data_IF_672381119324
#
_entry.id   IF_672381119324
#
_cell.length_a   1.000
_cell.length_b   1.000
_cell.length_c   1.000
_cell.angle_alpha   90.00
_cell.angle_beta   90.00
_cell.angle_gamma   90.00
#
_symmetry.space_group_name_H-M   'P 1'
#
loop_
_entity.id
_entity.type
_entity.pdbx_description
1 polymer ?
#
# COMPACT_ATOMS: atom_id res chain seq x y z
N UNK A 1 17.30 -9.59 37.71
CA UNK A 1 16.27 -9.31 36.84
C UNK A 1 16.75 -8.64 35.91
N UNK A 2 17.48 -8.29 35.01
CA UNK A 2 17.89 -7.68 33.88
C UNK A 2 16.78 -6.96 32.94
N UNK A 3 16.35 -6.15 33.03
CA UNK A 3 15.20 -5.61 32.15
C UNK A 3 15.68 -5.16 31.17
N UNK A 4 16.20 -5.30 30.05
CA UNK A 4 16.66 -4.62 28.97
C UNK A 4 15.68 -3.91 28.44
N UNK A 5 15.77 -2.69 28.99
CA UNK A 5 14.61 -2.06 28.23
C UNK A 5 15.47 -1.53 26.93
N UNK A 6 14.05 -1.62 26.13
CA UNK A 6 14.39 -1.44 24.39
C UNK A 6 14.23 -0.30 24.19
N UNK A 7 15.13 0.76 24.74
CA UNK A 7 15.30 2.03 23.94
C UNK A 7 14.76 1.87 22.17
N UNK A 8 13.61 1.80 22.06
CA UNK A 8 13.33 1.98 20.18
C UNK A 8 14.06 3.57 20.14
N UNK A 9 15.09 2.96 19.43
CA UNK A 9 15.22 4.04 18.60
C UNK A 9 14.27 5.57 17.58
N UNK A 10 14.17 6.70 18.54
CA UNK A 10 13.20 7.33 17.67
C UNK A 10 13.25 7.60 16.29
N UNK A 11 13.95 7.08 15.96
CA UNK A 11 14.68 7.39 14.04
C UNK A 11 14.77 5.99 13.43
N UNK A 12 13.88 4.76 13.92
CA UNK A 12 14.24 3.45 13.30
C UNK A 12 13.27 3.52 12.22
N UNK A 13 12.17 4.40 11.28
CA UNK A 13 11.60 4.58 10.19
C UNK A 13 11.92 5.00 8.86
N UNK A 14 12.95 6.04 9.31
CA UNK A 14 13.15 7.13 8.05
C UNK A 14 13.57 6.47 6.93
N UNK A 15 14.06 5.63 6.92
CA UNK A 15 15.12 4.58 5.80
C UNK A 15 14.42 3.68 5.09
N UNK A 16 13.25 3.26 4.75
CA UNK A 16 12.22 2.11 4.21
C UNK A 16 12.20 2.09 2.78
N UNK A 17 11.35 3.64 2.42
CA UNK A 17 10.72 3.93 1.21
C UNK A 17 11.35 4.31 0.35
N UNK A 18 10.83 3.99 -1.20
CA UNK A 18 11.70 4.53 -2.15
C UNK A 18 11.34 5.88 -2.44
N UNK A 19 12.13 6.59 -2.83
CA UNK A 19 11.88 8.15 -3.11
C UNK A 19 10.99 8.91 -1.60
N UNK A 20 11.44 8.35 -0.32
CA UNK A 20 11.08 8.99 0.62
C UNK A 20 9.06 8.82 0.79
N UNK A 21 8.47 7.75 -0.21
CA UNK A 21 7.30 7.83 -0.27
C UNK A 21 6.55 6.53 -0.90
N UNK A 22 7.30 5.63 -1.46
CA UNK A 22 6.79 4.66 -2.09
C UNK A 22 7.27 3.06 -1.19
N UNK A 23 6.93 2.32 -0.84
CA UNK A 23 6.90 1.07 -0.14
C UNK A 23 7.55 0.33 -1.72
N UNK A 24 8.00 -0.68 -1.21
CA UNK A 24 8.49 -1.66 -2.33
C UNK A 24 7.23 -2.25 -3.07
N UNK A 25 6.57 -2.73 -2.58
CA UNK A 25 4.82 -2.90 -3.16
C UNK A 25 4.52 -1.71 -3.93
N UNK A 26 4.33 -0.25 -3.55
CA UNK A 26 4.05 0.42 -4.11
C UNK A 26 4.81 0.08 -5.69
N UNK A 27 5.72 0.15 -5.56
CA UNK A 27 6.67 0.38 -6.79
C UNK A 27 6.42 -1.18 -7.67
N UNK A 28 6.25 -1.93 -7.06
CA UNK A 28 6.26 -3.09 -7.86
C UNK A 28 4.75 -2.73 -8.24
N UNK A 29 3.67 -2.59 -8.03
CA UNK A 29 2.00 -2.49 -8.24
C UNK A 29 2.20 -1.13 -9.72
N UNK A 30 3.05 -0.35 -8.95
CA UNK A 30 2.89 0.75 -10.45
C UNK A 30 3.60 -0.06 -11.42
N UNK A 31 4.97 -0.77 -11.57
CA UNK A 31 5.56 -1.26 -12.80
C UNK A 31 5.04 -2.13 -13.15
N UNK A 32 3.93 -2.85 -12.63
CA UNK A 32 3.06 -4.19 -12.96
C UNK A 32 2.02 -3.42 -13.88
N UNK A 33 1.24 -2.22 -13.69
CA UNK A 33 0.36 -1.84 -14.36
C UNK A 33 0.61 -1.09 -15.18
N UNK A 34 1.79 -0.44 -15.53
CA UNK A 34 2.51 0.05 -16.67
C UNK A 34 2.64 -0.70 -17.17
N UNK A 35 3.39 -1.85 -17.31
CA UNK A 35 4.09 -3.26 -18.10
C UNK A 35 3.17 -3.70 -18.82
N UNK A 36 1.46 -4.34 -17.49
CA UNK A 36 0.43 -4.74 -18.25
C UNK A 36 0.08 -3.26 -19.61
N UNK A 37 -0.39 -2.04 -19.03
CA UNK A 37 -0.43 -1.26 -20.38
C UNK A 37 0.21 -1.08 -21.69
N UNK A 38 1.77 -1.73 -21.35
CA UNK A 38 2.28 -1.55 -22.86
C UNK A 38 1.99 -2.85 -23.71
N UNK A 39 1.88 -3.75 -22.67
CA UNK A 39 1.47 -5.31 -23.69
C UNK A 39 -0.16 -5.18 -24.14
N UNK A 40 -0.95 -4.26 -23.24
CA UNK A 40 -2.20 -3.98 -24.13
C UNK A 40 -2.22 -3.05 -25.60
N UNK A 41 -1.69 -2.16 -25.25
CA UNK A 41 -1.20 -1.18 -26.16
C UNK A 41 -0.46 -1.91 -27.47
N UNK A 42 0.26 -3.07 -27.35
CA UNK A 42 0.94 -3.64 -28.14
C UNK A 42 -0.26 -4.70 -28.91
N UNK A 43 -1.19 -5.42 -28.09
CA UNK A 43 -2.14 -6.81 -28.39
C UNK A 43 -3.40 -5.96 -29.00
N UNK A 44 -4.08 -4.93 -28.51
CA UNK A 44 -5.30 -4.48 -28.68
C UNK A 44 -5.02 -3.52 -30.15
N UNK A 45 -6.07 -3.80 -31.36
CA UNK A 45 -5.76 -2.65 -32.34
C UNK A 45 -6.66 -1.06 -31.94
N UNK A 46 -5.87 -0.39 -31.58
CA UNK A 46 -6.39 0.71 -31.42
C UNK A 46 -7.07 1.88 -31.96
N UNK A 47 -8.05 1.81 -32.39
CA UNK A 47 -8.89 2.40 -33.34
C UNK A 47 -9.88 3.43 -33.19
N UNK A 48 -10.59 3.08 -31.27
CA UNK A 48 -11.74 4.34 -30.96
C UNK A 48 -11.02 4.93 -29.78
N UNK A 49 -11.44 5.75 -28.97
CA UNK A 49 -10.98 6.21 -27.95
C UNK A 49 -11.47 5.67 -26.56
N UNK A 50 -13.05 4.70 -26.57
CA UNK A 50 -12.79 3.61 -25.89
C UNK A 50 -11.94 2.66 -25.10
N UNK A 51 -11.00 2.38 -26.79
CA UNK A 51 -10.23 1.03 -26.83
C UNK A 51 -9.19 1.76 -26.21
N UNK A 52 -8.54 2.83 -25.85
CA UNK A 52 -7.53 3.61 -25.91
C UNK A 52 -7.37 4.09 -24.26
N UNK A 53 -8.65 3.83 -23.95
CA UNK A 53 -8.78 4.39 -22.10
C UNK A 53 -8.75 2.78 -21.44
N UNK A 54 -9.31 1.72 -22.20
CA UNK A 54 -9.13 0.48 -21.75
C UNK A 54 -8.21 -0.14 -21.47
N UNK A 55 -6.86 0.42 -22.63
CA UNK A 55 -5.21 -0.27 -22.58
C UNK A 55 -4.48 0.79 -21.52
N UNK A 56 -5.30 2.19 -21.34
CA UNK A 56 -4.14 2.70 -20.37
C UNK A 56 -4.91 2.57 -18.75
N UNK A 57 -6.24 2.24 -18.97
CA UNK A 57 -7.07 2.02 -17.45
C UNK A 57 -5.45 1.25 -16.55
N UNK A 58 -5.43 0.30 -16.78
CA UNK A 58 -4.62 -0.61 -15.63
C UNK A 58 -2.82 0.27 -14.99
N UNK A 59 -2.60 0.86 -16.04
CA UNK A 59 -1.58 2.31 -15.21
C UNK A 59 -2.27 3.16 -14.60
N UNK A 60 -3.13 3.89 -15.09
CA UNK A 60 -3.97 4.66 -14.05
C UNK A 60 -4.51 4.41 -13.19
N UNK A 61 -5.04 3.38 -13.08
CA UNK A 61 -5.11 3.03 -11.60
C UNK A 61 -4.58 2.41 -10.95
N UNK A 62 -3.43 1.91 -11.30
CA UNK A 62 -2.18 1.24 -10.47
C UNK A 62 -1.61 2.81 -9.84
N UNK A 63 -1.76 3.52 -10.70
CA UNK A 63 -0.88 5.10 -10.44
C UNK A 63 -2.05 5.65 -9.59
N UNK A 64 -2.84 5.81 -9.62
CA UNK A 64 -4.03 5.91 -8.68
C UNK A 64 -4.00 5.93 -6.97
N UNK A 65 -3.59 3.82 -6.91
CA UNK A 65 -3.65 3.55 -5.98
C UNK A 65 -2.46 3.64 -5.26
N UNK A 66 -1.46 3.87 -5.96
CA UNK A 66 -0.18 4.43 -5.27
C UNK A 66 -0.02 5.82 -4.85
N UNK A 67 -0.51 6.99 -5.01
CA UNK A 67 -0.46 7.99 -4.66
C UNK A 67 -0.95 8.44 -3.27
N UNK A 68 -0.22 9.27 -2.54
CA UNK A 68 0.00 9.48 -1.16
C UNK A 68 -1.18 10.35 -1.13
N UNK A 69 -1.52 10.06 0.19
CA UNK A 69 -2.93 10.76 1.01
C UNK A 69 -2.57 11.47 2.20
N UNK A 70 -3.07 12.39 2.59
CA UNK A 70 -2.54 12.90 4.11
C UNK A 70 -3.46 12.11 5.07
N UNK A 71 -2.57 11.74 5.98
CA UNK A 71 -2.98 10.45 7.11
C UNK A 71 -2.92 9.24 6.70
N UNK A 72 -2.66 8.79 5.80
CA UNK A 72 -2.53 7.28 5.46
C UNK A 72 -1.06 7.40 4.03
N UNK A 73 -0.57 5.92 4.10
CA UNK A 73 0.33 5.68 3.32
C UNK A 73 0.06 6.30 2.14
N UNK A 74 -0.85 5.50 1.34
CA UNK A 74 -1.60 5.76 0.27
C UNK A 74 -2.98 5.90 -0.16
N UNK A 75 -3.78 6.01 -1.22
CA UNK A 75 -5.24 5.36 -1.64
C UNK A 75 -5.37 4.03 -1.25
N UNK A 76 -4.16 2.75 -1.86
CA UNK A 76 -4.39 1.56 -1.48
C UNK A 76 -4.97 0.99 -0.20
N UNK A 77 -4.09 1.65 1.31
CA UNK A 77 -4.32 1.83 2.40
C UNK A 77 -5.45 2.26 3.10
N UNK A 78 -5.96 3.45 1.88
CA UNK A 78 -7.36 3.54 2.72
C UNK A 78 -8.80 3.18 2.06
N UNK A 79 -8.35 2.32 1.09
CA UNK A 79 -9.48 1.64 0.54
C UNK A 79 -9.60 0.00 1.44
N UNK A 80 -8.11 -0.73 1.50
CA UNK A 80 -7.76 -1.61 2.89
C UNK A 80 -8.15 -1.06 4.31
N UNK A 81 -8.34 -0.21 4.47
CA UNK A 81 -9.05 0.30 5.73
C UNK A 81 -10.19 0.65 5.90
N UNK A 82 -10.80 0.69 4.87
CA UNK A 82 -12.48 0.99 4.48
C UNK A 82 -12.82 -0.19 4.45
N UNK A 83 -12.74 -1.62 3.66
CA UNK A 83 -13.01 -3.22 3.59
C UNK A 83 -13.09 -3.55 4.68
N UNK A 84 -11.52 -3.61 5.45
CA UNK A 84 -11.39 -4.14 7.19
C UNK A 84 -12.35 -3.74 7.72
N UNK A 85 -12.67 -2.03 7.62
CA UNK A 85 -13.80 -1.51 8.98
C UNK A 85 -15.27 -2.25 8.65
N UNK A 86 -15.68 -2.70 7.19
CA UNK A 86 -16.63 -3.04 7.17
C UNK A 86 -17.37 -4.46 7.21
N UNK A 87 -16.05 -5.38 6.90
CA UNK A 87 -16.12 -7.15 7.29
C UNK A 87 -15.49 -7.82 8.57
N UNK A 88 -15.36 -6.53 9.62
CA UNK A 88 -14.74 -7.11 11.02
C UNK A 88 -15.66 -6.42 11.30
N UNK A 89 -14.64 -5.85 12.57
CA UNK A 89 -15.55 -5.41 13.63
C UNK A 89 -16.23 -3.84 14.01
N UNK A 90 -16.07 -3.11 12.62
CA UNK A 90 -16.95 -1.89 12.52
C UNK A 90 -16.52 -0.77 13.41
N UNK A 91 -15.16 -1.20 14.05
CA UNK A 91 -14.82 0.13 15.06
C UNK A 91 -13.09 0.11 15.33
N UNK A 92 -12.46 0.86 14.96
CA UNK A 92 -11.27 1.08 14.81
C UNK A 92 -10.50 1.15 16.18
N UNK A 93 -9.84 0.21 16.66
CA UNK A 93 -9.26 -0.01 18.02
C UNK A 93 -7.75 0.05 17.99
N UNK A 94 -7.45 1.46 19.03
CA UNK A 94 -6.04 1.34 18.92
C UNK A 94 -5.19 0.51 19.66
N UNK A 95 -4.57 -0.53 18.88
CA UNK A 95 -3.69 -1.42 20.02
C UNK A 95 -2.54 -1.39 20.80
N UNK A 96 -2.09 0.09 20.29
CA UNK A 96 -0.87 0.09 20.80
C UNK A 96 0.35 0.75 20.63
N UNK A 97 1.83 0.75 21.20
CA UNK A 97 2.74 0.50 20.26
C UNK A 97 3.91 -0.70 21.10
N UNK A 98 3.26 -1.72 21.77
CA UNK A 98 3.76 -2.75 22.48
C UNK A 98 3.32 -4.28 22.50
N UNK A 99 2.45 -4.23 21.05
CA UNK A 99 1.23 -5.24 20.69
C UNK A 99 1.69 -7.10 20.67
N UNK A 100 3.02 -6.59 20.08
CA UNK A 100 3.80 -8.03 19.92
C UNK A 100 4.04 -9.10 21.32
N UNK A 101 4.63 -8.20 22.36
CA UNK A 101 5.17 -8.51 23.71
C UNK A 101 3.83 -9.53 23.86
N UNK A 102 2.75 -9.65 24.19
CA UNK A 102 1.11 -10.64 24.38
C UNK A 102 1.02 -11.41 23.60
N UNK A 103 1.37 -11.69 22.04
CA UNK A 103 1.23 -12.56 21.31
C UNK A 103 2.68 -13.77 21.53
N UNK A 104 4.05 -13.45 22.13
CA UNK A 104 4.60 -14.48 22.31
C UNK A 104 4.55 -14.70 23.54
N UNK A 105 3.80 -14.62 24.55
CA UNK A 105 3.77 -15.07 25.79
C UNK A 105 2.61 -16.22 25.82
N UNK A 106 1.86 -16.69 25.05
CA UNK A 106 0.67 -17.34 24.45
C UNK A 106 1.27 -18.56 23.71
N UNK A 107 2.22 -18.91 23.87
CA UNK A 107 2.99 -20.74 23.25
C UNK A 107 3.07 -21.30 24.52
#
# INVERSE_FOLDING_TARGET
MDKSSYLIPANTKSGALFLNMFTKFDVILLLSGIFTTLILLVVLPIETLPMTLIALAPALICAFLVLPIPNYHNVLTVINSAIKFFTERRVFIWKGWCIYEKFQSKK
#
